data_IF_369943911005
#
_entry.id   IF_369943911005
#
_cell.length_a   1.000
_cell.length_b   1.000
_cell.length_c   1.000
_cell.angle_alpha   90.00
_cell.angle_beta   90.00
_cell.angle_gamma   90.00
#
_symmetry.space_group_name_H-M   'P 1'
#
loop_
_entity.id
_entity.type
_entity.pdbx_description
1 polymer ?
#
# COMPACT_ATOMS: atom_id res chain seq x y z
N UNK A 1 -27.05 -33.56 -1.20
CA UNK A 1 -25.62 -33.83 -1.49
C UNK A 1 -24.72 -35.38 -1.40
N UNK A 2 -24.26 -35.76 -2.70
CA UNK A 2 -23.77 -37.73 -2.50
C UNK A 2 -22.63 -37.24 -2.37
N UNK A 3 -21.86 -38.14 -1.75
CA UNK A 3 -20.37 -38.26 -2.05
C UNK A 3 -19.57 -39.60 -2.51
N UNK A 4 -18.92 -39.58 -3.32
CA UNK A 4 -18.47 -40.54 -4.09
C UNK A 4 -16.70 -40.36 -4.03
N UNK A 5 -16.29 -41.79 -3.45
CA UNK A 5 -14.74 -42.07 -4.00
C UNK A 5 -14.18 -42.69 -5.40
N UNK A 6 -13.48 -42.08 -6.13
CA UNK A 6 -12.78 -42.78 -7.36
C UNK A 6 -11.44 -42.86 -7.45
N UNK A 7 -10.98 -43.55 -8.42
CA UNK A 7 -9.98 -44.05 -8.58
C UNK A 7 -9.22 -42.90 -9.47
N UNK A 8 -8.31 -42.61 -9.74
CA UNK A 8 -7.31 -41.61 -10.31
C UNK A 8 -6.76 -42.32 -11.68
N UNK A 9 -6.40 -43.33 -11.63
CA UNK A 9 -5.94 -44.02 -13.39
C UNK A 9 -7.37 -45.28 -12.86
N UNK A 10 -7.76 -45.13 -14.27
CA UNK A 10 -9.10 -46.06 -15.04
C UNK A 10 -10.55 -45.84 -14.91
N UNK A 11 -10.94 -44.45 -13.52
CA UNK A 11 -12.09 -43.87 -13.67
C UNK A 11 -12.89 -44.92 -12.69
N UNK A 12 -12.45 -46.11 -12.44
CA UNK A 12 -13.37 -46.34 -11.54
C UNK A 12 -14.06 -45.91 -10.24
N UNK A 13 -15.10 -46.24 -10.21
CA UNK A 13 -16.21 -45.82 -8.78
C UNK A 13 -15.64 -46.97 -7.61
N UNK A 14 -14.85 -46.37 -6.29
CA UNK A 14 -15.02 -47.33 -5.54
C UNK A 14 -16.19 -47.68 -4.56
N UNK A 15 -15.88 -48.98 -4.48
CA UNK A 15 -17.58 -49.34 -3.49
C UNK A 15 -17.35 -49.02 -2.13
N UNK A 16 -18.79 -49.31 -1.40
CA UNK A 16 -18.28 -49.04 0.60
C UNK A 16 -17.19 -50.00 1.44
N UNK A 17 -17.77 -50.83 0.50
CA UNK A 17 -17.01 -52.46 1.35
C UNK A 17 -14.87 -51.95 0.75
N UNK A 18 -14.66 -51.17 -0.01
CA UNK A 18 -13.19 -51.00 -0.53
C UNK A 18 -12.31 -50.78 0.56
N UNK A 19 -11.41 -51.32 0.88
CA UNK A 19 -10.44 -49.99 2.18
C UNK A 19 -9.64 -49.60 1.28
N UNK A 20 -9.16 -48.55 1.70
CA UNK A 20 -8.37 -47.38 0.92
C UNK A 20 -6.98 -47.99 0.48
N UNK A 21 -6.49 -48.52 2.04
CA UNK A 21 -5.27 -49.47 1.31
C UNK A 21 -4.82 -50.22 0.49
N UNK A 22 -5.89 -50.96 0.31
CA UNK A 22 -5.74 -52.20 -0.78
C UNK A 22 -6.57 -51.24 -2.39
N UNK A 23 -6.66 -50.08 -2.63
CA UNK A 23 -7.42 -49.47 -3.68
C UNK A 23 -6.09 -48.85 -3.97
N UNK A 24 -4.93 -48.25 -3.38
CA UNK A 24 -3.66 -47.31 -3.56
C UNK A 24 -2.83 -47.95 -3.46
N UNK A 25 -2.24 -48.58 -4.87
CA UNK A 25 -0.93 -49.28 -4.86
C UNK A 25 0.36 -47.95 -5.35
N UNK A 26 1.91 -48.29 -5.00
CA UNK A 26 2.46 -46.97 -5.31
C UNK A 26 2.25 -45.73 -6.08
N UNK A 27 1.98 -44.36 -5.44
CA UNK A 27 1.57 -42.96 -5.66
C UNK A 27 -0.05 -42.73 -6.52
N UNK A 28 -0.69 -43.73 -6.28
CA UNK A 28 -1.92 -43.13 -6.74
C UNK A 28 -2.79 -42.60 -5.37
N UNK A 29 -3.84 -42.02 -6.36
CA UNK A 29 -4.72 -40.51 -5.73
C UNK A 29 -6.03 -40.99 -5.84
N UNK A 30 -7.00 -40.94 -4.79
CA UNK A 30 -8.42 -41.35 -4.64
C UNK A 30 -9.06 -39.74 -4.70
N UNK A 31 -10.20 -39.07 -5.59
CA UNK A 31 -10.54 -38.46 -5.82
C UNK A 31 -11.86 -37.87 -4.67
N UNK A 32 -12.09 -36.99 -4.27
CA UNK A 32 -13.88 -37.39 -3.35
C UNK A 32 -14.31 -36.45 -4.41
N UNK A 33 -15.31 -36.76 -5.15
CA UNK A 33 -16.54 -36.04 -6.12
C UNK A 33 -17.19 -35.59 -5.29
N UNK A 34 -18.14 -34.27 -4.86
CA UNK A 34 -18.90 -33.81 -4.38
C UNK A 34 -20.27 -33.58 -5.60
N UNK A 35 -21.44 -34.47 -5.59
CA UNK A 35 -22.52 -34.33 -6.19
C UNK A 35 -23.67 -33.07 -5.93
N UNK A 36 -23.97 -32.16 -6.04
CA UNK A 36 -24.86 -31.20 -5.78
C UNK A 36 -25.38 -29.86 -6.72
N UNK A 37 -26.67 -29.90 -6.56
CA UNK A 37 -27.26 -29.73 -8.42
C UNK A 37 -26.79 -27.63 -7.87
N UNK A 38 -25.95 -27.08 -6.94
CA UNK A 38 -25.33 -25.75 -7.28
C UNK A 38 -24.21 -25.66 -6.54
N UNK A 39 -22.90 -25.57 -7.37
CA UNK A 39 -21.52 -24.95 -6.80
C UNK A 39 -21.44 -23.74 -6.35
N UNK A 40 -20.85 -23.95 -4.91
CA UNK A 40 -21.27 -22.19 -3.75
C UNK A 40 -19.95 -21.74 -4.58
N UNK A 41 -19.80 -20.26 -4.96
CA UNK A 41 -18.63 -19.49 -4.91
C UNK A 41 -17.83 -19.53 -4.24
N UNK A 42 -17.54 -19.77 -3.22
CA UNK A 42 -17.05 -19.41 -2.23
C UNK A 42 -16.16 -21.04 -1.82
N UNK A 43 -16.33 -21.97 -2.55
CA UNK A 43 -15.48 -23.50 -2.12
C UNK A 43 -14.33 -23.45 -2.93
N UNK A 44 -13.33 -22.95 -1.91
CA UNK A 44 -12.07 -23.10 -2.09
C UNK A 44 -11.38 -24.19 -1.47
N UNK A 45 -11.08 -25.57 -2.45
CA UNK A 45 -10.50 -26.60 -2.34
C UNK A 45 -9.30 -26.00 -1.63
N UNK A 46 -9.38 -26.28 -0.12
CA UNK A 46 -7.74 -26.86 0.88
C UNK A 46 -7.09 -27.88 0.37
N UNK A 47 -6.19 -27.14 -0.45
CA UNK A 47 -4.99 -28.67 -0.82
C UNK A 47 -4.28 -27.68 -0.02
N UNK A 48 -3.19 -29.36 0.86
CA UNK A 48 -1.77 -29.43 1.16
C UNK A 48 -1.17 -29.89 0.10
N UNK A 49 -0.08 -29.33 -0.67
CA UNK A 49 0.78 -30.02 -1.25
C UNK A 49 0.83 -30.84 -2.53
N UNK A 50 0.30 -30.63 -3.47
CA UNK A 50 0.69 -31.51 -4.60
C UNK A 50 -0.25 -30.20 -6.21
N UNK A 51 0.65 -29.71 -6.99
CA UNK A 51 0.01 -29.15 -8.14
C UNK A 51 0.59 -30.26 -9.38
N UNK A 52 -0.25 -31.13 -9.39
CA UNK A 52 -0.66 -31.84 -10.91
C UNK A 52 -1.32 -30.81 -11.62
N UNK A 53 -0.82 -30.01 -12.77
CA UNK A 53 -0.75 -29.38 -14.36
C UNK A 53 -1.54 -30.65 -14.82
N UNK A 54 -2.92 -30.64 -14.78
CA UNK A 54 -3.61 -31.43 -15.92
C UNK A 54 -3.41 -30.71 -17.34
N UNK A 55 -2.96 -31.93 -17.86
CA UNK A 55 -2.40 -31.25 -19.32
C UNK A 55 -3.90 -31.10 -20.16
N UNK A 56 -4.86 -31.01 -19.38
CA UNK A 56 -6.29 -30.61 -20.83
C UNK A 56 -6.95 -29.09 -20.18
N UNK A 57 -5.82 -28.55 -18.98
CA UNK A 57 -6.90 -27.13 -18.47
C UNK A 57 -5.92 -26.18 -18.59
N UNK A 58 -5.36 -25.91 -20.12
CA UNK A 58 -4.87 -24.94 -20.71
C UNK A 58 -5.41 -24.10 -21.61
N UNK A 59 -6.03 -25.45 -22.41
CA UNK A 59 -6.71 -24.19 -23.60
C UNK A 59 -7.49 -23.22 -23.66
N UNK A 60 -8.66 -23.65 -22.62
CA UNK A 60 -9.71 -22.39 -22.80
C UNK A 60 -9.84 -20.69 -22.87
N UNK A 61 -8.30 -20.96 -21.66
CA UNK A 61 -7.66 -19.04 -22.02
C UNK A 61 -7.51 -18.69 -23.23
N UNK A 62 -6.40 -18.92 -24.06
CA UNK A 62 -6.12 -19.28 -24.82
C UNK A 62 -7.08 -19.32 -25.96
N UNK A 63 -7.54 -20.02 -26.03
CA UNK A 63 -8.72 -20.54 -27.62
C UNK A 63 -9.60 -19.44 -27.21
N UNK A 64 -10.21 -19.33 -26.21
CA UNK A 64 -11.18 -17.78 -25.44
C UNK A 64 -10.78 -16.54 -26.09
N UNK A 65 -8.95 -16.37 -26.48
CA UNK A 65 -8.74 -15.02 -27.07
C UNK A 65 -7.79 -15.80 -28.00
N UNK A 66 -7.97 -17.11 -28.97
CA UNK A 66 -7.71 -16.76 -30.70
C UNK A 66 -5.95 -16.90 -30.22
N UNK A 67 -5.23 -16.88 -29.05
CA UNK A 67 -4.18 -17.40 -29.23
C UNK A 67 -3.46 -19.11 -29.19
N UNK A 68 -2.37 -19.17 -29.64
CA UNK A 68 -1.83 -20.30 -29.72
C UNK A 68 -0.99 -20.39 -28.49
N UNK A 69 -0.66 -21.69 -28.28
CA UNK A 69 0.58 -22.22 -27.68
C UNK A 69 2.07 -21.72 -28.08
N UNK A 70 2.83 -21.43 -27.40
CA UNK A 70 4.30 -21.44 -28.06
C UNK A 70 5.08 -22.34 -28.06
N UNK A 71 5.71 -22.64 -29.33
CA UNK A 71 6.91 -23.77 -29.12
C UNK A 71 7.85 -23.35 -29.90
N UNK A 72 8.74 -24.16 -28.25
CA UNK A 72 10.08 -23.67 -27.88
C UNK A 72 10.87 -24.52 -29.12
N UNK A 73 12.53 -23.86 -29.66
CA UNK A 73 13.33 -23.93 -30.48
C UNK A 73 14.53 -24.30 -29.29
N UNK A 74 15.80 -24.69 -29.61
CA UNK A 74 16.73 -24.89 -28.99
C UNK A 74 17.10 -23.16 -28.43
N UNK A 75 17.55 -23.29 -26.86
CA UNK A 75 17.72 -22.28 -25.89
C UNK A 75 16.84 -21.61 -25.62
N UNK A 76 15.71 -21.02 -26.44
CA UNK A 76 13.93 -20.47 -26.19
C UNK A 76 13.87 -20.41 -24.97
N UNK A 77 13.70 -22.03 -23.99
CA UNK A 77 13.33 -22.18 -23.03
C UNK A 77 13.85 -21.04 -21.91
N UNK A 78 15.63 -21.42 -22.07
CA UNK A 78 16.31 -20.86 -20.87
C UNK A 78 15.86 -19.08 -21.40
N UNK A 79 15.92 -18.72 -22.12
CA UNK A 79 16.25 -17.27 -22.65
C UNK A 79 14.44 -16.39 -22.01
N UNK A 80 13.82 -17.16 -21.99
CA UNK A 80 12.50 -16.76 -21.30
C UNK A 80 12.11 -16.77 -20.11
N UNK A 81 13.14 -18.06 -19.07
CA UNK A 81 13.13 -17.81 -18.03
C UNK A 81 14.50 -16.74 -17.71
N UNK A 82 15.51 -16.74 -18.16
CA UNK A 82 16.74 -16.26 -17.40
C UNK A 82 17.06 -14.69 -17.48
N UNK A 83 16.82 -14.20 -16.09
CA UNK A 83 16.25 -12.36 -15.52
C UNK A 83 15.84 -12.56 -14.46
N UNK A 84 16.06 -10.79 -13.67
CA UNK A 84 15.03 -10.77 -12.89
C UNK A 84 14.18 -10.05 -12.87
N UNK A 85 13.10 -10.12 -14.22
CA UNK A 85 11.96 -9.46 -14.20
C UNK A 85 10.71 -10.16 -13.29
N UNK A 86 10.82 -10.85 -12.33
CA UNK A 86 9.59 -11.07 -11.48
C UNK A 86 10.88 -9.62 -9.94
N UNK A 87 11.07 -10.08 -10.04
CA UNK A 87 11.79 -8.88 -8.63
C UNK A 87 11.79 -7.17 -9.40
N UNK A 88 12.15 -6.67 -10.88
CA UNK A 88 12.10 -6.21 -11.37
C UNK A 88 10.34 -5.11 -11.38
N UNK A 89 9.74 -6.17 -11.83
CA UNK A 89 8.58 -5.66 -11.99
C UNK A 89 7.56 -5.46 -10.65
N UNK A 90 8.05 -6.08 -9.84
CA UNK A 90 7.35 -6.11 -8.14
C UNK A 90 8.23 -4.26 -7.30
N UNK A 91 9.59 -4.65 -7.81
CA UNK A 91 10.33 -3.61 -7.39
C UNK A 91 9.52 -1.87 -8.11
N UNK A 92 9.46 -2.11 -9.23
CA UNK A 92 8.78 -0.77 -10.03
C UNK A 92 7.58 -0.76 -9.64
N UNK A 93 6.45 -1.44 -9.48
CA UNK A 93 5.58 -1.28 -8.26
C UNK A 93 5.55 -0.37 -7.37
N UNK A 94 6.43 -0.64 -6.28
CA UNK A 94 6.88 -0.82 -5.19
C UNK A 94 7.22 1.09 -4.94
N UNK A 95 8.25 1.27 -6.23
CA UNK A 95 8.65 2.40 -6.61
C UNK A 95 7.89 3.91 -6.73
N UNK A 96 6.62 3.36 -7.61
CA UNK A 96 5.78 4.34 -7.87
C UNK A 96 4.83 4.60 -6.76
N UNK A 97 4.77 3.29 -6.08
CA UNK A 97 3.63 3.29 -4.90
C UNK A 97 4.12 4.56 -3.55
N UNK A 98 5.42 3.86 -3.77
CA UNK A 98 6.10 4.57 -2.58
C UNK A 98 6.76 6.23 -2.71
N UNK A 99 6.69 6.73 -4.01
CA UNK A 99 6.70 7.68 -4.58
C UNK A 99 5.48 8.44 -4.34
N UNK A 100 3.89 7.66 -5.14
CA UNK A 100 3.06 8.42 -4.85
C UNK A 100 2.20 8.38 -3.16
N UNK A 101 2.87 7.77 -2.11
CA UNK A 101 2.25 7.79 -1.02
C UNK A 101 3.50 8.78 -0.40
N UNK A 102 4.41 9.16 -0.52
CA UNK A 102 5.45 9.88 0.30
C UNK A 102 4.76 11.26 -0.29
N UNK A 103 4.84 11.68 -1.70
CA UNK A 103 4.28 12.97 -2.44
C UNK A 103 2.61 12.95 -0.90
N UNK A 104 1.66 12.31 -0.92
CA UNK A 104 0.45 12.12 -0.26
C UNK A 104 0.79 12.59 1.28
N UNK A 105 1.55 11.71 2.06
CA UNK A 105 2.11 12.12 3.54
C UNK A 105 1.93 13.64 4.12
N UNK A 106 2.80 14.31 3.13
CA UNK A 106 3.12 15.99 3.44
C UNK A 106 1.95 16.44 3.38
N UNK A 107 0.84 16.05 2.15
CA UNK A 107 -0.27 16.62 2.67
C UNK A 107 -1.14 16.41 3.99
N UNK A 108 -1.07 14.85 4.47
CA UNK A 108 -1.52 14.70 5.40
C UNK A 108 -0.92 15.03 6.63
N UNK A 109 0.34 15.12 6.74
CA UNK A 109 1.01 15.51 7.90
C UNK A 109 0.93 17.36 7.83
N UNK A 110 0.57 18.41 6.63
CA UNK A 110 -0.05 19.56 6.43
C UNK A 110 -1.20 19.99 6.99
N UNK A 111 -1.88 18.57 6.82
CA UNK A 111 -3.50 18.69 7.70
C UNK A 111 -3.51 18.22 9.32
N UNK A 112 -3.02 17.25 9.60
CA UNK A 112 -2.62 16.93 10.89
C UNK A 112 -1.83 18.43 11.86
N UNK A 113 -1.06 18.86 11.07
CA UNK A 113 0.04 20.04 11.69
C UNK A 113 -0.91 20.88 11.94
N UNK A 114 -1.73 21.62 11.19
CA UNK A 114 -3.23 22.46 11.28
C UNK A 114 -4.20 21.92 12.11
N UNK A 115 -4.69 20.94 12.77
CA UNK A 115 -5.64 20.03 13.90
C UNK A 115 -4.91 20.42 15.13
N UNK A 116 -3.28 19.93 15.43
CA UNK A 116 -2.31 19.91 16.30
C UNK A 116 -2.08 21.53 16.78
N UNK A 117 -2.69 22.36 15.72
CA UNK A 117 -2.11 24.13 15.73
C UNK A 117 -0.71 24.46 15.83
N UNK A 118 0.14 23.45 15.47
CA UNK A 118 1.16 23.20 15.22
C UNK A 118 2.17 25.00 14.54
N UNK A 119 3.56 25.12 14.73
CA UNK A 119 4.13 26.08 14.21
C UNK A 119 4.57 25.95 12.84
N UNK A 120 4.32 27.03 11.74
CA UNK A 120 4.93 26.99 10.77
C UNK A 120 6.66 27.51 10.51
N UNK A 121 6.85 27.88 11.29
CA UNK A 121 8.32 28.70 11.19
C UNK A 121 9.20 27.30 10.92
N UNK A 122 8.98 25.98 11.80
CA UNK A 122 9.53 24.79 11.70
C UNK A 122 10.66 24.86 9.77
N UNK A 123 8.87 25.04 8.95
CA UNK A 123 9.60 25.20 7.89
C UNK A 123 10.23 26.12 6.96
N UNK A 124 10.55 26.97 7.63
CA UNK A 124 11.03 28.45 7.02
C UNK A 124 12.51 28.16 6.16
N UNK A 125 12.81 28.63 5.16
CA UNK A 125 13.28 28.65 4.26
C UNK A 125 14.94 28.99 4.70
N UNK A 126 15.40 29.80 5.60
CA UNK A 126 17.02 29.50 6.07
C UNK A 126 17.00 28.19 6.79
N UNK A 127 16.28 28.06 7.47
CA UNK A 127 15.93 26.58 8.39
C UNK A 127 16.93 25.70 7.72
N UNK A 128 16.10 25.36 6.44
CA UNK A 128 16.27 24.45 5.67
C UNK A 128 17.50 24.24 4.30
N UNK A 129 17.90 25.61 4.23
CA UNK A 129 19.20 26.05 3.29
C UNK A 129 20.59 25.62 4.19
N UNK A 130 20.45 25.65 5.90
CA UNK A 130 21.60 25.36 6.72
C UNK A 130 21.64 23.96 6.79
N UNK A 131 20.43 23.07 6.57
CA UNK A 131 20.87 21.39 5.74
C UNK A 131 20.02 21.21 4.58
N UNK A 132 21.39 21.30 3.78
CA UNK A 132 20.73 21.43 2.24
C UNK A 132 20.04 19.74 1.64
N UNK A 133 19.67 19.29 2.34
CA UNK A 133 20.03 17.97 1.95
C UNK A 133 18.08 17.79 0.88
N UNK A 134 18.76 17.13 -0.34
CA UNK A 134 17.17 17.68 -1.62
C UNK A 134 15.87 16.80 -0.80
N UNK A 135 15.81 16.06 -0.26
CA UNK A 135 14.02 15.64 0.34
C UNK A 135 13.64 16.53 1.31
N UNK A 136 14.46 16.95 2.11
CA UNK A 136 14.03 17.96 3.49
C UNK A 136 13.57 19.62 2.73
N UNK A 137 14.16 20.09 1.53
CA UNK A 137 13.97 20.92 1.24
C UNK A 137 12.93 20.99 0.45
N UNK A 138 12.46 19.97 -0.09
CA UNK A 138 11.41 19.57 -1.03
C UNK A 138 10.25 19.57 -0.08
N UNK A 139 10.20 18.46 0.73
CA UNK A 139 9.35 18.13 1.80
C UNK A 139 8.71 19.72 2.71
N UNK A 140 9.81 20.32 2.99
CA UNK A 140 9.45 21.40 3.90
C UNK A 140 8.74 22.32 2.47
N UNK A 141 9.54 22.65 1.51
CA UNK A 141 8.47 23.67 0.34
C UNK A 141 6.74 23.33 -0.08
N UNK A 142 7.09 21.82 -0.11
CA UNK A 142 5.37 21.35 0.06
C UNK A 142 4.82 21.69 1.59
N UNK A 143 4.81 21.97 2.59
CA UNK A 143 4.42 22.19 3.53
C UNK A 143 3.97 23.56 3.57
N UNK A 144 5.17 24.55 3.20
CA UNK A 144 4.68 26.18 2.81
C UNK A 144 3.44 26.06 2.05
N UNK A 145 3.81 25.56 1.34
CA UNK A 145 2.99 25.80 -0.69
C UNK A 145 1.59 25.30 0.20
N UNK A 146 1.05 24.47 1.13
CA UNK A 146 -0.03 24.18 1.69
C UNK A 146 -0.66 24.78 3.16
N UNK A 147 0.24 25.31 3.79
CA UNK A 147 0.19 26.18 4.68
C UNK A 147 0.19 28.06 4.85
N UNK A 148 0.91 28.16 4.02
CA UNK A 148 0.66 29.72 3.61
C UNK A 148 -0.64 30.16 2.45
N UNK A 149 -1.78 30.78 2.68
CA UNK A 149 -2.19 31.84 1.81
C UNK A 149 -2.03 33.19 2.12
N UNK A 150 -2.01 33.89 0.80
CA UNK A 150 -2.08 35.41 1.16
C UNK A 150 -3.49 36.04 1.15
N UNK A 151 -4.52 35.20 0.51
CA UNK A 151 -6.10 35.50 0.82
C UNK A 151 -6.04 34.93 1.29
N UNK A 152 -5.75 33.64 2.39
CA UNK A 152 -7.02 33.00 3.39
C UNK A 152 -6.09 32.80 4.79
N UNK A 153 -5.32 32.97 5.23
CA UNK A 153 -4.34 32.90 6.35
C UNK A 153 -4.80 31.74 7.16
N UNK A 154 -4.32 30.39 8.10
CA UNK A 154 -4.87 29.52 9.07
C UNK A 154 -4.91 30.37 10.33
N UNK A 155 -6.65 30.46 10.09
CA UNK A 155 -7.14 30.97 11.73
C UNK A 155 -7.22 30.27 12.76
N UNK A 156 -6.50 28.89 12.41
CA UNK A 156 -6.52 27.65 13.42
C UNK A 156 -4.83 28.21 14.23
N UNK A 157 -3.94 27.82 13.05
CA UNK A 157 -2.67 28.60 13.86
C UNK A 157 -2.56 29.10 14.50
N UNK A 158 -3.22 30.77 14.56
CA UNK A 158 -3.24 32.13 15.11
C UNK A 158 -4.00 31.60 16.26
N UNK A 159 -5.06 30.71 16.68
CA UNK A 159 -5.97 30.77 17.90
C UNK A 159 -5.56 30.51 19.27
N UNK A 160 -4.01 29.03 18.60
CA UNK A 160 -3.54 28.69 19.97
C UNK A 160 -2.65 28.74 20.52
N UNK A 161 -2.14 30.17 19.89
CA UNK A 161 -0.97 30.38 20.60
C UNK A 161 -0.48 30.13 22.71
N UNK A 162 -2.01 29.93 23.09
CA UNK A 162 -1.88 29.57 24.54
C UNK A 162 -3.28 28.81 24.47
N UNK A 163 -3.25 27.01 24.81
CA UNK A 163 -4.75 26.55 25.30
C UNK A 163 -4.30 25.14 26.38
N UNK A 164 -5.37 25.39 27.10
CA UNK A 164 -5.22 24.27 28.29
C UNK A 164 -6.26 23.50 28.78
N UNK A 165 -6.83 22.63 27.17
CA UNK A 165 -8.06 21.77 27.21
C UNK A 165 -7.80 20.02 27.15
N UNK A 166 -8.44 19.79 27.98
CA UNK A 166 -8.54 17.72 27.70
C UNK A 166 -9.64 17.15 27.57
N UNK A 167 -10.03 16.09 27.02
CA UNK A 167 -11.20 16.05 26.24
C UNK A 167 -11.78 14.72 27.23
N UNK A 168 -12.98 14.63 26.50
CA UNK A 168 -14.48 14.14 27.13
C UNK A 168 -14.71 12.16 26.61
N UNK A 169 -15.79 11.83 27.26
CA UNK A 169 -16.16 10.31 27.75
C UNK A 169 -16.26 9.54 26.22
N UNK A 170 -15.59 9.71 25.06
CA UNK A 170 -15.99 8.44 23.67
C UNK A 170 -14.38 8.09 23.60
N UNK A 171 -14.22 6.72 22.89
CA UNK A 171 -12.91 6.20 22.88
C UNK A 171 -12.28 6.62 20.93
N UNK A 172 -13.48 6.96 20.41
CA UNK A 172 -13.44 7.79 19.10
C UNK A 172 -11.73 6.95 18.46
N UNK A 173 -10.73 8.06 18.30
CA UNK A 173 -9.90 7.11 17.07
C UNK A 173 -8.78 6.72 17.94
N UNK A 174 -8.73 6.20 19.25
CA UNK A 174 -8.03 5.37 19.94
C UNK A 174 -7.36 3.98 19.64
N UNK A 175 -8.61 3.34 19.14
CA UNK A 175 -8.35 1.92 18.58
C UNK A 175 -8.14 2.11 17.19
N UNK A 176 -8.14 3.02 16.57
CA UNK A 176 -7.42 3.12 15.01
C UNK A 176 -5.89 3.47 14.96
N UNK A 177 -5.37 3.75 16.41
CA UNK A 177 -3.93 4.08 16.46
C UNK A 177 -3.61 2.87 16.72
N UNK A 178 -4.10 2.15 17.48
CA UNK A 178 -3.37 0.61 17.76
C UNK A 178 -3.20 -0.02 16.53
N UNK A 179 -4.21 0.13 15.76
CA UNK A 179 -3.92 -0.58 14.51
C UNK A 179 -2.99 0.27 13.42
N UNK A 180 -2.83 1.35 13.45
CA UNK A 180 -1.39 2.01 13.35
C UNK A 180 -0.38 1.64 13.66
N UNK A 181 -0.17 1.44 15.14
CA UNK A 181 0.98 1.27 15.55
C UNK A 181 1.50 -0.12 15.40
N UNK A 182 0.55 -0.62 15.48
CA UNK A 182 0.67 -2.38 15.00
C UNK A 182 1.14 -2.52 13.25
N UNK A 183 1.33 -2.08 12.45
CA UNK A 183 1.46 -1.82 10.90
C UNK A 183 2.79 -1.42 11.24
N UNK A 184 3.01 -0.15 11.95
CA UNK A 184 4.21 0.55 12.02
C UNK A 184 5.57 -1.00 13.02
N UNK A 185 5.15 -1.78 13.87
CA UNK A 185 5.90 -2.66 14.52
C UNK A 185 6.11 -3.60 13.62
N UNK A 186 4.85 -4.03 12.74
CA UNK A 186 5.06 -5.37 11.80
C UNK A 186 6.55 -4.92 10.67
N UNK A 187 5.99 -3.65 10.05
CA UNK A 187 7.14 -2.83 9.38
C UNK A 187 8.81 -3.12 10.18
N UNK A 188 8.80 -3.16 11.24
CA UNK A 188 10.29 -3.46 11.45
C UNK A 188 10.92 -4.45 11.62
N UNK A 189 10.27 -5.52 11.14
CA UNK A 189 10.89 -7.24 11.07
C UNK A 189 10.72 -7.20 9.69
N UNK A 190 10.16 -6.54 8.60
CA UNK A 190 9.86 -6.39 7.01
C UNK A 190 11.36 -5.81 6.91
N UNK A 191 11.41 -4.68 7.37
CA UNK A 191 12.76 -3.75 7.24
C UNK A 191 14.09 -4.72 7.21
N UNK A 192 14.27 -5.58 8.07
CA UNK A 192 15.67 -6.56 7.88
C UNK A 192 16.13 -7.03 6.03
N UNK A 193 16.99 -6.53 5.98
CA UNK A 193 17.56 -6.37 4.40
C UNK A 193 17.98 -8.11 3.89
N UNK A 194 16.32 -8.07 3.44
CA UNK A 194 16.68 -10.07 2.66
C UNK A 194 18.14 -10.35 1.92
N UNK A 195 18.50 -9.25 1.44
CA UNK A 195 19.73 -9.55 0.18
C UNK A 195 21.32 -10.04 1.13
N UNK A 196 20.94 -9.53 2.69
CA UNK A 196 22.35 -10.28 3.29
C UNK A 196 22.35 -11.60 3.37
N UNK A 197 21.13 -12.33 2.95
CA UNK A 197 21.37 -14.03 3.28
C UNK A 197 21.51 -14.97 1.70
N UNK A 198 22.23 -15.77 1.42
CA UNK A 198 22.58 -16.62 0.63
C UNK A 198 22.86 -17.79 0.89
N UNK A 199 22.27 -18.55 0.00
CA UNK A 199 22.04 -20.09 0.32
C UNK A 199 22.41 -20.83 -1.39
N UNK A 200 23.84 -21.38 -1.09
CA UNK A 200 23.88 -22.43 -2.51
C UNK A 200 22.94 -23.37 -3.01
N UNK A 201 22.29 -23.08 -4.42
CA UNK A 201 21.31 -23.74 -4.33
C UNK A 201 21.68 -25.28 -5.76
N UNK A 202 23.35 -25.16 -6.32
CA UNK A 202 23.83 -26.13 -7.18
C UNK A 202 25.07 -26.10 -7.10
N UNK A 203 25.69 -27.30 -6.06
CA UNK A 203 26.71 -27.62 -5.41
C UNK A 203 28.01 -26.96 -5.52
N UNK A 204 28.11 -25.58 -5.51
CA UNK A 204 28.79 -24.51 -5.68
C UNK A 204 28.88 -24.04 -7.17
N UNK A 205 28.12 -23.85 -7.87
CA UNK A 205 27.79 -23.27 -9.01
C UNK A 205 27.40 -21.78 -8.72
N UNK A 206 26.00 -22.10 -8.19
CA UNK A 206 25.17 -20.91 -8.12
C UNK A 206 25.68 -20.94 -6.65
N UNK A 207 26.28 -20.01 -6.13
CA UNK A 207 26.87 -20.05 -4.58
C UNK A 207 26.89 -18.60 -4.24
N UNK A 208 26.18 -17.60 -4.72
CA UNK A 208 25.82 -16.41 -4.61
C UNK A 208 24.55 -15.90 -5.08
N UNK A 209 23.46 -16.19 -4.35
CA UNK A 209 22.12 -15.32 -4.46
C UNK A 209 21.40 -13.99 -4.03
N UNK A 210 20.80 -13.24 -4.65
CA UNK A 210 20.24 -12.04 -3.71
C UNK A 210 19.34 -12.00 -2.99
N UNK A 211 18.70 -13.28 -2.89
CA UNK A 211 17.11 -13.20 -2.26
C UNK A 211 16.06 -12.18 -2.77
N UNK A 212 16.45 -11.69 -3.66
CA UNK A 212 15.52 -10.30 -4.06
C UNK A 212 14.26 -10.58 -4.07
N UNK A 213 14.27 -12.16 -4.39
CA UNK A 213 12.01 -12.05 -4.66
C UNK A 213 11.40 -11.63 -3.21
N UNK A 214 11.63 -11.55 -2.04
CA UNK A 214 11.45 -11.79 -1.06
C UNK A 214 11.72 -10.29 -0.66
N UNK A 215 12.58 -9.59 -1.16
CA UNK A 215 13.01 -8.36 -1.14
C UNK A 215 11.78 -7.09 -1.58
N UNK A 216 11.68 -7.66 -2.99
CA UNK A 216 10.16 -7.13 -3.86
C UNK A 216 8.95 -6.93 -2.95
N UNK A 217 8.63 -8.19 -2.65
CA UNK A 217 7.55 -8.91 -1.94
C UNK A 217 7.32 -7.80 -0.77
N UNK A 218 8.32 -7.93 0.33
CA UNK A 218 8.18 -7.44 1.31
C UNK A 218 8.49 -5.49 1.58
N UNK A 219 8.65 -5.24 0.43
CA UNK A 219 8.67 -3.25 -0.01
C UNK A 219 7.43 -3.42 0.05
N UNK A 220 6.74 -4.13 -0.90
CA UNK A 220 5.15 -3.71 -1.40
C UNK A 220 4.81 -3.80 -0.14
N UNK A 221 4.49 -4.83 1.09
CA UNK A 221 3.92 -5.38 1.98
C UNK A 221 4.26 -3.78 2.93
N UNK A 222 5.67 -3.59 3.06
CA UNK A 222 5.54 -2.34 3.79
C UNK A 222 4.92 -0.57 3.56
N UNK A 223 5.04 -0.60 2.14
CA UNK A 223 4.01 0.25 1.18
C UNK A 223 2.67 0.57 1.82
N UNK A 224 2.13 -0.76 1.42
CA UNK A 224 0.62 -0.78 2.14
C UNK A 224 0.70 -0.76 3.66
N UNK A 225 1.18 -1.56 4.21
CA UNK A 225 1.23 -0.66 5.71
C UNK A 225 1.50 0.97 5.93
N UNK A 226 1.86 1.34 5.26
CA UNK A 226 2.18 2.61 5.05
C UNK A 226 1.05 3.91 4.72
N UNK A 227 0.23 3.48 3.74
CA UNK A 227 -0.67 3.81 3.05
C UNK A 227 -2.19 3.79 4.09
N UNK A 228 -2.37 2.76 4.66
CA UNK A 228 -3.02 2.04 5.49
C UNK A 228 -3.13 3.51 7.08
N UNK A 229 -1.84 3.17 7.28
CA UNK A 229 -1.66 4.38 8.81
C UNK A 229 -1.83 5.55 8.40
N UNK A 230 -1.17 6.07 6.84
CA UNK A 230 -1.27 7.69 6.92
C UNK A 230 -3.25 7.69 6.42
N UNK A 231 -3.87 6.57 6.17
CA UNK A 231 -5.20 7.14 6.15
C UNK A 231 -5.86 7.04 7.45
N UNK A 232 -5.67 6.30 8.63
CA UNK A 232 -6.00 6.77 9.47
C UNK A 232 -5.33 8.28 10.40
N UNK A 233 -4.49 8.62 10.08
CA UNK A 233 -3.63 9.75 10.22
C UNK A 233 -5.07 11.02 9.70
N UNK A 234 -5.04 10.95 8.30
CA UNK A 234 -5.79 11.53 7.79
C UNK A 234 -7.12 11.99 7.75
N UNK A 235 -8.02 10.44 8.50
CA UNK A 235 -9.26 10.62 9.46
C UNK A 235 -8.81 11.08 10.38
N UNK A 236 -8.01 10.99 11.23
CA UNK A 236 -7.73 11.58 12.34
C UNK A 236 -7.48 13.48 12.32
N UNK A 237 -6.22 13.39 11.13
CA UNK A 237 -6.89 15.02 11.04
C UNK A 237 -8.10 15.89 10.37
N UNK A 238 -9.11 14.40 9.83
CA UNK A 238 -10.66 15.14 9.55
C UNK A 238 -11.21 15.67 11.33
N UNK A 239 -10.17 15.92 11.77
CA UNK A 239 -11.15 16.51 13.29
C UNK A 239 -10.57 18.00 13.22
N UNK A 240 -10.39 18.78 12.56
CA UNK A 240 -10.37 20.00 12.10
C UNK A 240 -11.65 20.77 12.53
N UNK A 241 -12.84 19.83 12.11
CA UNK A 241 -14.26 20.43 12.46
C UNK A 241 -14.37 20.37 13.53
N UNK A 242 -13.76 19.91 14.76
CA UNK A 242 -13.70 20.56 16.14
C UNK A 242 -12.92 22.09 16.53
N UNK A 243 -12.17 22.70 15.92
CA UNK A 243 -12.21 23.82 15.49
C UNK A 243 -12.82 24.76 14.92
N UNK A 244 -13.89 24.25 13.87
CA UNK A 244 -15.09 25.50 13.19
C UNK A 244 -15.64 26.68 14.70
N UNK A 245 -15.34 27.66 14.15
CA UNK A 245 -15.77 27.91 12.56
C UNK A 245 -14.44 28.43 12.20
N UNK A 246 -12.95 28.05 13.13
CA UNK A 246 -12.00 28.36 12.08
C UNK A 246 -11.82 27.52 10.90
N UNK A 247 -11.04 28.57 10.06
CA UNK A 247 -10.89 27.47 8.40
C UNK A 247 -9.45 27.20 8.22
N UNK A 248 -9.00 26.32 7.33
CA UNK A 248 -7.48 26.16 6.93
C UNK A 248 -7.47 27.14 5.73
N UNK A 249 -6.12 26.48 5.20
CA UNK A 249 -5.85 27.22 3.63
C UNK A 249 -6.68 26.47 2.74
N UNK A 250 -6.91 26.83 1.55
CA UNK A 250 -8.03 26.24 0.24
C UNK A 250 -7.79 25.24 -0.26
N UNK A 251 -6.39 24.75 -0.03
CA UNK A 251 -5.89 23.21 -0.82
C UNK A 251 -6.28 22.34 0.22
N UNK A 252 -6.37 22.45 1.57
CA UNK A 252 -6.51 21.50 2.82
C UNK A 252 -7.56 21.93 2.80
N UNK A 253 -9.12 22.70 2.73
CA UNK A 253 -9.96 23.12 3.24
C UNK A 253 -10.59 21.80 1.68
N UNK A 254 -10.09 21.70 0.91
CA UNK A 254 -10.52 20.65 -0.49
C UNK A 254 -10.55 19.35 -0.10
N UNK A 255 -8.90 19.26 0.15
CA UNK A 255 -8.92 17.59 0.57
C UNK A 255 -9.61 17.01 2.44
N UNK A 256 -9.98 17.85 2.85
CA UNK A 256 -11.17 17.66 4.17
C UNK A 256 -12.30 17.24 3.20
N UNK A 257 -13.06 18.49 1.85
CA UNK A 257 -13.92 17.92 1.52
C UNK A 257 -14.17 16.86 0.81
N UNK A 258 -12.95 16.62 -0.07
CA UNK A 258 -13.23 15.19 -0.61
C UNK A 258 -12.82 13.59 0.52
N UNK A 259 -12.59 14.10 1.87
CA UNK A 259 -12.07 12.76 2.45
C UNK A 259 -13.77 12.99 3.15
N UNK A 260 -14.50 13.94 2.83
CA UNK A 260 -16.23 14.22 3.97
C UNK A 260 -17.14 13.84 2.73
N UNK A 261 -16.60 13.46 1.43
CA UNK A 261 -17.53 12.77 0.40
C UNK A 261 -17.37 11.25 0.36
N UNK A 262 -16.77 10.81 1.07
CA UNK A 262 -16.06 9.26 1.24
C UNK A 262 -16.80 8.65 2.72
N UNK A 263 -16.23 9.40 3.43
CA UNK A 263 -16.62 8.93 5.09
C UNK A 263 -17.26 10.13 5.75
N UNK A 264 -18.25 9.93 6.23
CA UNK A 264 -18.69 11.45 7.05
C UNK A 264 -18.35 11.50 8.94
N UNK A 265 -18.52 12.61 8.92
CA UNK A 265 -17.64 13.35 10.47
C UNK A 265 -18.00 11.94 11.75
N UNK A 266 -17.01 12.12 12.68
CA UNK A 266 -16.96 10.65 13.68
C UNK A 266 -18.00 11.79 14.91
N UNK A 267 -19.09 11.76 14.78
CA UNK A 267 -20.25 11.98 15.96
C UNK A 267 -20.36 11.14 16.87
N UNK A 268 -20.29 9.98 16.74
CA UNK A 268 -20.77 8.81 17.66
C UNK A 268 -20.02 7.97 17.22
N UNK A 269 -19.26 6.72 18.30
CA UNK A 269 -18.35 5.79 17.62
C UNK A 269 -19.40 5.00 16.74
N UNK A 270 -18.70 4.38 15.51
CA UNK A 270 -19.36 3.02 14.69
C UNK A 270 -17.69 2.26 14.37
N UNK A 271 -18.52 1.55 13.60
CA UNK A 271 -17.39 0.59 13.11
C UNK A 271 -16.58 1.28 11.88
N UNK A 272 -15.11 1.49 11.89
CA UNK A 272 -14.29 2.03 11.21
C UNK A 272 -13.73 1.78 10.34
N UNK A 273 -13.54 0.50 10.25
CA UNK A 273 -12.67 -0.46 9.16
C UNK A 273 -12.97 0.03 8.01
N UNK A 274 -14.59 0.56 7.44
CA UNK A 274 -14.87 0.49 6.08
C UNK A 274 -14.37 2.31 5.55
N UNK A 275 -14.36 2.82 6.81
CA UNK A 275 -14.04 4.31 6.60
C UNK A 275 -12.55 4.36 6.34
N UNK A 276 -11.17 3.30 6.76
CA UNK A 276 -10.23 3.40 6.56
C UNK A 276 -9.68 3.21 5.34
N UNK A 277 -10.65 1.49 4.69
CA UNK A 277 -10.29 1.22 3.92
C UNK A 277 -10.97 2.28 2.75
N UNK A 278 -11.92 3.10 2.94
CA UNK A 278 -12.59 4.21 2.17
C UNK A 278 -11.13 5.24 1.81
N UNK A 279 -10.79 5.31 2.74
CA UNK A 279 -9.96 6.32 2.63
C UNK A 279 -8.58 6.07 2.54
N UNK A 280 -7.97 4.83 2.56
CA UNK A 280 -6.91 4.33 1.46
C UNK A 280 -7.33 4.09 0.40
N UNK A 281 -8.19 3.59 -0.32
CA UNK A 281 -8.72 3.83 -1.92
C UNK A 281 -8.53 5.20 -2.44
N UNK A 282 -8.81 5.81 -1.62
CA UNK A 282 -8.52 7.85 -2.22
C UNK A 282 -6.73 7.83 -2.35
N UNK A 283 -5.87 7.00 -1.34
CA UNK A 283 -4.56 7.33 -1.31
C UNK A 283 -3.69 6.86 -2.06
N UNK A 284 -4.45 5.40 -2.75
CA UNK A 284 -4.07 4.42 -3.95
C UNK A 284 -4.19 4.78 -5.32
N UNK A 285 -5.75 5.35 -5.67
CA UNK A 285 -5.91 6.39 -6.53
C UNK A 285 -5.76 7.82 -6.91
N UNK A 286 -4.32 8.04 -5.71
CA UNK A 286 -4.00 9.00 -5.86
C UNK A 286 -4.99 10.55 -5.73
N UNK A 287 -6.02 10.54 -5.57
CA UNK A 287 -6.97 12.07 -5.46
C UNK A 287 -6.67 12.40 -4.53
N UNK A 288 -5.97 12.50 -3.04
CA UNK A 288 -5.39 13.16 -2.44
C UNK A 288 -4.37 14.31 -3.18
N UNK A 289 -3.68 13.72 -3.64
CA UNK A 289 -2.31 14.55 -4.55
C UNK A 289 -2.61 15.49 -5.55
N UNK A 290 -4.14 14.54 -6.46
CA UNK A 290 -4.69 15.64 -7.81
C UNK A 290 -5.62 16.65 -7.01
N UNK A 291 -6.18 16.92 -5.98
CA UNK A 291 -6.32 17.96 -5.69
C UNK A 291 -5.95 19.09 -5.04
N UNK A 292 -4.48 18.81 -4.71
CA UNK A 292 -3.50 19.49 -4.04
C UNK A 292 -2.54 20.01 -4.90
N UNK A 293 -2.28 19.17 -5.78
CA UNK A 293 -1.43 19.49 -7.10
C UNK A 293 -1.65 20.74 -7.37
N UNK A 294 -2.58 21.74 -8.49
CA UNK A 294 -2.69 22.91 -8.74
C UNK A 294 -2.15 23.77 -7.89
N UNK A 295 -2.68 23.60 -6.28
CA UNK A 295 -1.89 24.51 -5.43
C UNK A 295 -0.60 24.84 -5.23
N UNK A 296 0.39 23.28 -5.53
CA UNK A 296 1.27 22.99 -5.07
C UNK A 296 2.40 23.79 -6.22
N UNK A 297 1.71 23.61 -7.11
CA UNK A 297 2.26 24.06 -8.72
C UNK A 297 2.36 25.44 -8.90
N UNK A 298 1.29 25.99 -8.55
CA UNK A 298 0.70 27.33 -8.82
C UNK A 298 2.19 28.12 -7.47
N UNK A 299 2.19 27.54 -6.34
CA UNK A 299 3.19 28.54 -5.16
C UNK A 299 4.54 28.09 -6.03
N UNK A 300 4.76 27.00 -6.71
CA UNK A 300 6.08 27.32 -7.26
C UNK A 300 6.33 28.00 -8.33
N UNK A 301 5.65 28.20 -9.21
CA UNK A 301 5.50 29.50 -10.37
C UNK A 301 5.95 30.57 -9.41
N UNK A 302 4.74 31.28 -8.42
CA UNK A 302 4.94 32.27 -7.86
C UNK A 302 5.94 32.49 -6.83
N UNK A 303 6.57 31.11 -6.33
CA UNK A 303 8.16 31.39 -5.49
C UNK A 303 9.11 30.97 -6.25
N UNK A 304 9.36 31.17 -7.58
CA UNK A 304 10.68 30.48 -8.11
C UNK A 304 11.75 30.97 -7.38
N UNK A 305 12.34 30.43 -6.45
CA UNK A 305 13.88 31.24 -5.80
C UNK A 305 14.53 32.10 -6.91
N UNK A 306 14.91 33.00 -7.12
CA UNK A 306 15.54 34.08 -7.63
C UNK A 306 17.01 33.18 -7.48
N UNK A 307 17.74 33.05 -8.42
CA UNK A 307 18.93 32.33 -8.27
C UNK A 307 19.99 33.35 -7.87
N UNK A 308 19.73 33.88 -6.59
CA UNK A 308 20.76 34.60 -6.25
C UNK A 308 22.03 34.25 -6.57
N UNK A 309 22.83 35.44 -7.36
CA UNK A 309 23.95 35.68 -8.06
C UNK A 309 25.03 34.69 -6.86
N UNK A 310 25.64 33.81 -7.56
CA UNK A 310 26.69 32.74 -6.19
C UNK A 310 27.29 34.22 -5.48
N UNK A 311 27.51 34.36 -4.44
CA UNK A 311 28.52 35.27 -3.48
C UNK A 311 29.90 34.93 -3.85
N UNK A 312 30.64 35.50 -4.33
CA UNK A 312 31.94 35.61 -4.67
C UNK A 312 32.98 35.06 -3.30
N UNK A 313 32.35 35.43 -2.11
CA UNK A 313 32.53 34.85 -0.96
C UNK A 313 32.43 33.20 -0.53
N UNK A 314 31.58 32.65 -0.74
CA UNK A 314 31.01 31.14 -0.69
C UNK A 314 31.98 30.43 -0.99
N UNK A 315 33.30 30.30 -0.30
CA UNK A 315 34.06 29.16 -0.25
C UNK A 315 33.97 28.30 0.91
#
# INVERSE_FOLDING_TARGET
VKFYLRRCKGLGLLDLDDIIQDALEDNEFVEVVVEGDVMSPDFIPSQPEGVHLYSRYKEPVLQAHGLKPISLKPKEGLALINGTQMITSLGCEAVERASAIAKQADIIAALTLEVLKGTTRAFDTDIHALRPHPGQIEVAFRFRSLLNSDHHPSEIAESHRFCDRVQDANSGFMIAHCTAASLVSENKALCHPSSVDSLSTSAATEDHVSMGGWAARKALRVIEHVEHVLAIELLAACGIEFLRPLRTTSPLEKVYDLVRSVVRPWMKDRFMAPDIEAVHRLLVDQKIWKVAEPYIEKYRLEHIPESRPVSPTAF
#
